data_IF_464729870824
#
_entry.id   IF_464729870824
#
_cell.length_a   1.000
_cell.length_b   1.000
_cell.length_c   1.000
_cell.angle_alpha   90.00
_cell.angle_beta   90.00
_cell.angle_gamma   90.00
#
_symmetry.space_group_name_H-M   'P 1'
#
loop_
_entity.id
_entity.type
_entity.pdbx_description
1 polymer ?
#
# COMPACT_ATOMS: atom_id res chain seq x y z
N UNK A 1 18.46 -9.80 16.00
CA UNK A 1 17.97 -11.09 14.87
C UNK A 1 18.79 -12.07 14.87
N UNK A 2 18.15 -13.16 15.47
CA UNK A 2 19.09 -14.32 14.55
C UNK A 2 18.83 -14.53 12.95
N UNK A 3 19.73 -15.59 12.00
CA UNK A 3 19.03 -15.67 10.56
C UNK A 3 18.05 -16.10 10.49
N UNK A 4 17.54 -17.10 11.36
CA UNK A 4 16.01 -17.64 11.03
C UNK A 4 14.96 -16.54 11.47
N UNK A 5 15.19 -16.06 12.53
CA UNK A 5 14.25 -14.61 12.55
C UNK A 5 14.00 -13.50 11.46
N UNK A 6 15.47 -13.11 11.08
CA UNK A 6 15.50 -12.47 9.77
C UNK A 6 14.40 -13.10 8.41
N UNK A 7 14.58 -14.25 8.65
CA UNK A 7 14.34 -15.20 7.30
C UNK A 7 12.52 -15.26 6.89
N UNK A 8 12.53 -15.50 8.84
CA UNK A 8 10.86 -15.40 9.17
C UNK A 8 9.85 -13.96 9.04
N UNK A 9 11.17 -12.83 8.73
CA UNK A 9 10.33 -11.63 8.68
C UNK A 9 9.40 -11.33 7.64
N UNK A 10 8.37 -11.13 8.03
CA UNK A 10 7.36 -10.69 6.96
C UNK A 10 6.91 -9.64 6.49
N UNK A 11 6.65 -8.54 7.44
CA UNK A 11 6.78 -7.42 7.51
C UNK A 11 7.40 -6.57 8.73
N UNK A 12 7.73 -5.24 8.61
CA UNK A 12 8.96 -4.17 9.69
C UNK A 12 7.81 -3.04 9.88
N UNK A 13 7.79 -2.72 11.45
CA UNK A 13 6.77 -1.48 11.80
C UNK A 13 7.67 -0.58 11.25
N UNK A 14 7.00 0.47 10.76
CA UNK A 14 8.02 1.70 10.26
C UNK A 14 7.27 2.67 11.30
N UNK A 15 5.71 2.78 11.46
CA UNK A 15 5.35 3.51 11.85
C UNK A 15 4.41 2.92 13.74
N UNK A 16 4.63 3.71 15.06
CA UNK A 16 4.03 3.38 16.02
C UNK A 16 3.14 4.25 16.60
N UNK A 17 1.50 3.90 16.25
CA UNK A 17 0.52 4.39 17.33
C UNK A 17 -0.16 4.56 16.21
N UNK A 18 -1.60 4.62 16.04
CA UNK A 18 -2.35 5.22 15.06
C UNK A 18 -2.64 6.97 14.57
N UNK A 19 -2.05 7.12 13.61
CA UNK A 19 -2.00 8.29 12.88
C UNK A 19 -3.27 9.03 12.59
N UNK A 20 -3.10 10.25 13.20
CA UNK A 20 -3.93 11.50 13.41
C UNK A 20 -4.90 11.76 12.23
N UNK A 21 -3.99 11.31 10.83
CA UNK A 21 -4.93 11.68 9.61
C UNK A 21 -5.39 10.48 9.03
N UNK A 22 -4.95 9.25 9.67
CA UNK A 22 -6.19 8.30 9.78
C UNK A 22 -7.59 8.27 9.62
N UNK A 23 -8.10 7.61 8.74
CA UNK A 23 -9.70 7.52 9.27
C UNK A 23 -10.34 6.59 8.74
N UNK A 24 -9.61 5.31 9.06
CA UNK A 24 -10.03 4.00 9.14
C UNK A 24 -9.77 3.53 10.03
N UNK A 25 -11.28 2.75 10.16
CA UNK A 25 -11.97 1.63 11.37
C UNK A 25 -11.38 -0.01 11.13
N UNK A 26 -10.49 -0.39 11.92
CA UNK A 26 -10.31 -1.45 12.14
C UNK A 26 -10.88 -2.60 13.08
N UNK A 27 -12.39 -1.88 13.65
CA UNK A 27 -12.75 -2.36 14.24
C UNK A 27 -13.24 -4.20 14.08
N UNK A 28 -13.46 -4.25 12.47
CA UNK A 28 -13.86 -5.42 11.82
C UNK A 28 -12.73 -6.33 11.07
N UNK A 29 -11.30 -5.83 11.45
CA UNK A 29 -10.82 -6.52 11.48
C UNK A 29 -9.51 -7.80 12.00
N UNK A 30 -8.39 -8.34 12.30
CA UNK A 30 -8.11 -9.01 13.23
C UNK A 30 -7.60 -7.97 14.77
N UNK A 31 -7.47 -6.62 14.21
CA UNK A 31 -6.83 -5.93 15.44
C UNK A 31 -8.39 -5.92 16.57
N UNK A 32 -9.58 -5.50 16.09
CA UNK A 32 -10.81 -5.39 16.42
C UNK A 32 -11.39 -4.21 17.69
N UNK A 33 -10.09 -3.48 16.79
CA UNK A 33 -10.49 -2.42 17.58
C UNK A 33 -10.78 -0.65 16.27
N UNK A 34 -11.33 0.16 17.19
CA UNK A 34 -11.30 1.53 15.98
C UNK A 34 -10.28 1.88 15.45
N UNK A 35 -9.30 2.22 16.11
CA UNK A 35 -7.54 2.09 16.13
C UNK A 35 -6.79 1.60 15.98
N UNK A 36 -5.88 1.46 15.44
CA UNK A 36 -4.37 0.33 15.16
C UNK A 36 -3.02 0.83 16.17
N UNK A 37 -2.15 0.05 16.70
CA UNK A 37 -1.35 0.01 17.21
C UNK A 37 0.03 0.69 16.68
N UNK A 38 -0.11 0.70 15.43
CA UNK A 38 1.09 0.99 14.19
C UNK A 38 0.63 0.41 12.65
N UNK A 39 1.85 0.68 12.04
CA UNK A 39 1.59 0.01 10.57
C UNK A 39 3.20 -0.90 10.29
N UNK A 40 3.21 -1.66 9.42
CA UNK A 40 4.07 -2.59 9.38
C UNK A 40 4.07 -2.53 7.45
N UNK A 41 5.09 -2.45 6.90
CA UNK A 41 5.40 -2.01 5.65
C UNK A 41 5.52 -4.15 5.40
N UNK A 42 5.48 -4.72 4.43
CA UNK A 42 5.88 -5.97 3.78
C UNK A 42 7.71 -5.80 3.46
N UNK A 43 8.40 -7.03 4.21
CA UNK A 43 9.55 -6.87 3.41
C UNK A 43 9.38 -7.38 2.32
N UNK A 44 8.67 -8.12 1.35
CA UNK A 44 8.80 -8.00 -0.05
C UNK A 44 7.85 -7.47 -0.84
N UNK A 45 7.97 -7.04 -2.46
CA UNK A 45 7.24 -6.37 -3.13
C UNK A 45 5.82 -7.56 -3.39
N UNK A 46 4.70 -6.76 -3.67
CA UNK A 46 3.29 -7.23 -4.06
C UNK A 46 4.01 -8.12 -5.44
N UNK A 47 4.66 -6.88 -5.91
CA UNK A 47 4.64 -6.83 -7.43
C UNK A 47 5.91 -5.80 -7.65
N UNK A 48 7.86 -6.04 -8.02
CA UNK A 48 8.37 -5.73 -8.07
C UNK A 48 8.49 -4.71 -9.02
N UNK A 49 8.94 -3.26 -8.91
CA UNK A 49 9.18 -2.47 -10.39
C UNK A 49 10.86 -3.01 -10.71
N UNK A 50 10.97 -3.07 -12.24
CA UNK A 50 10.28 -2.03 -13.21
C UNK A 50 9.55 -3.66 -13.43
N UNK A 51 10.00 -4.90 -13.03
CA UNK A 51 9.78 -6.06 -14.18
C UNK A 51 8.17 -6.76 -14.87
N UNK A 52 7.19 -5.55 -14.58
CA UNK A 52 5.69 -5.98 -14.89
C UNK A 52 4.80 -5.04 -14.40
N UNK A 53 4.81 -4.83 -13.22
CA UNK A 53 3.96 -3.60 -12.77
C UNK A 53 2.88 -4.14 -12.80
N UNK A 54 1.96 -3.14 -11.92
CA UNK A 54 -0.05 -3.29 -12.15
C UNK A 54 -0.77 -2.26 -12.51
N UNK A 55 -1.24 -2.23 -13.16
CA UNK A 55 -2.33 -1.11 -13.43
C UNK A 55 -3.11 -0.46 -12.21
N UNK A 56 -3.37 0.65 -11.90
CA UNK A 56 -3.98 0.86 -10.95
C UNK A 56 -5.46 0.12 -10.96
N UNK A 57 -6.34 0.76 -12.02
CA UNK A 57 -7.64 0.05 -12.29
C UNK A 57 -8.35 0.99 -13.04
N UNK A 58 -9.30 1.49 -12.86
CA UNK A 58 -10.11 2.24 -14.19
C UNK A 58 -9.63 3.70 -14.79
N UNK A 59 -9.18 3.49 -15.40
CA UNK A 59 -9.05 4.95 -16.00
C UNK A 59 -10.33 5.44 -16.34
N UNK A 60 -10.51 6.59 -16.45
CA UNK A 60 -11.68 7.69 -16.57
C UNK A 60 -12.55 7.05 -15.23
N UNK A 61 -12.31 6.75 -14.57
CA UNK A 61 -13.33 6.75 -13.28
C UNK A 61 -13.07 6.89 -12.09
N UNK A 62 -13.91 7.19 -10.98
CA UNK A 62 -13.14 7.71 -9.79
C UNK A 62 -13.65 6.59 -8.68
N UNK A 63 -12.98 6.18 -7.87
CA UNK A 63 -13.44 5.64 -6.41
C UNK A 63 -13.41 6.21 -5.08
N UNK A 64 -13.53 7.23 -5.41
CA UNK A 64 -13.23 8.19 -4.05
C UNK A 64 -12.67 8.07 -3.12
N UNK A 65 -11.14 7.78 -3.56
CA UNK A 65 -9.98 7.90 -2.61
C UNK A 65 -9.17 9.40 -2.87
N UNK A 66 -9.89 10.43 -3.85
CA UNK A 66 -8.84 11.45 -3.98
C UNK A 66 -8.78 12.40 -2.83
N UNK A 67 -7.57 12.77 -2.44
CA UNK A 67 -7.43 13.55 -1.18
C UNK A 67 -6.20 14.55 -1.41
N UNK A 68 -6.12 15.59 -0.78
CA UNK A 68 -5.05 16.59 -0.91
C UNK A 68 -3.46 15.76 -0.98
N UNK A 69 -3.33 14.64 -0.65
CA UNK A 69 -2.13 13.71 -0.46
C UNK A 69 -1.08 14.25 -1.31
N UNK A 70 -1.66 14.67 -3.10
CA UNK A 70 -0.43 15.13 -3.67
C UNK A 70 0.59 16.00 -3.12
N UNK A 71 -0.51 16.99 -2.67
CA UNK A 71 -0.17 18.32 -2.01
C UNK A 71 0.83 18.44 -0.95
N UNK A 72 0.28 17.25 -0.31
CA UNK A 72 0.44 17.12 1.07
C UNK A 72 0.02 16.32 1.95
N UNK A 73 1.51 15.40 0.97
CA UNK A 73 1.52 13.57 1.38
C UNK A 73 0.88 13.44 2.83
N UNK A 74 1.76 14.19 4.16
CA UNK A 74 1.66 13.44 5.06
C UNK A 74 0.53 13.88 5.96
N UNK A 75 -0.40 14.41 5.09
CA UNK A 75 -1.78 14.48 5.23
C UNK A 75 -3.30 13.77 5.28
N UNK A 76 -2.72 12.31 3.90
CA UNK A 76 -2.98 11.20 3.87
C UNK A 76 -2.68 9.74 4.43
N UNK A 77 -2.78 9.07 5.35
CA UNK A 77 -2.72 7.89 6.05
C UNK A 77 -3.56 6.76 5.59
N UNK A 78 -4.79 7.01 4.93
CA UNK A 78 -6.26 6.31 4.97
C UNK A 78 -5.81 4.76 3.89
N UNK A 79 -4.79 4.57 4.18
CA UNK A 79 -4.42 3.21 3.06
C UNK A 79 -5.34 2.53 3.21
N UNK A 80 -5.49 1.84 4.40
CA UNK A 80 -6.76 0.75 4.58
C UNK A 80 -8.14 0.81 4.12
N UNK A 81 -8.79 2.12 4.36
CA UNK A 81 -9.98 2.59 3.85
C UNK A 81 -9.96 3.04 2.01
N UNK A 82 -8.70 3.44 1.73
CA UNK A 82 -8.90 3.74 0.26
C UNK A 82 -8.92 1.96 -0.65
N UNK A 83 -8.27 0.92 0.42
CA UNK A 83 -8.36 -0.06 -0.09
C UNK A 83 -9.74 -0.72 -0.16
N UNK A 84 -10.41 -0.40 0.88
CA UNK A 84 -11.89 -1.06 1.04
C UNK A 84 -12.97 -0.25 -0.53
N UNK A 85 -12.53 1.11 -0.23
CA UNK A 85 -13.51 1.25 -1.26
C UNK A 85 -13.13 0.92 -2.89
N UNK A 86 -11.85 0.89 -3.10
CA UNK A 86 -11.36 0.09 -4.00
C UNK A 86 -11.89 -1.08 -4.17
N UNK A 87 -12.32 -1.93 -3.45
CA UNK A 87 -12.52 -3.27 -3.18
C UNK A 87 -14.42 -3.38 -3.44
N UNK A 88 -14.68 -2.33 -2.59
CA UNK A 88 -16.13 -1.84 -3.52
C UNK A 88 -16.55 -1.65 -4.70
N UNK A 89 -15.86 -0.92 -5.44
CA UNK A 89 -16.16 -0.56 -6.59
C UNK A 89 -15.72 -1.94 -7.48
N UNK A 90 -15.07 -2.57 -7.37
CA UNK A 90 -14.53 -3.83 -8.46
C UNK A 90 -15.92 -4.89 -7.81
N UNK A 91 -16.43 -4.49 -6.99
CA UNK A 91 -17.74 -5.57 -6.29
C UNK A 91 -17.03 -6.77 -5.41
N UNK A 92 -16.32 -6.18 -4.57
CA UNK A 92 -15.63 -6.97 -3.87
C UNK A 92 -14.32 -7.66 -3.87
N UNK A 93 -13.94 -8.11 -2.55
CA UNK A 93 -12.47 -9.45 -2.97
C UNK A 93 -12.41 -9.70 -3.77
N UNK A 94 -13.40 -10.73 -4.06
CA UNK A 94 -13.17 -11.68 -5.35
C UNK A 94 -13.70 -11.62 -6.41
N UNK A 95 -13.54 -10.18 -6.94
CA UNK A 95 -13.61 -9.40 -8.34
C UNK A 95 -12.58 -8.85 -8.32
N UNK A 96 -11.20 -8.58 -7.75
CA UNK A 96 -10.02 -8.48 -7.99
C UNK A 96 -9.57 -9.24 -8.83
N UNK A 97 -8.71 -8.95 -9.47
CA UNK A 97 -7.65 -9.14 -10.51
C UNK A 97 -6.44 -8.73 -10.97
N UNK A 98 -5.76 -9.80 -11.86
CA UNK A 98 -4.37 -9.30 -12.28
C UNK A 98 -4.67 -8.33 -13.78
N UNK A 99 -5.21 -9.13 -14.26
CA UNK A 99 -5.58 -8.68 -16.03
C UNK A 99 -6.34 -7.66 -16.32
N UNK A 100 -7.60 -7.13 -16.03
CA UNK A 100 -8.42 -5.80 -16.01
C UNK A 100 -8.28 -4.67 -15.75
N UNK A 101 -8.96 -3.97 -16.14
CA UNK A 101 -8.75 -2.37 -15.51
C UNK A 101 -9.63 -2.45 -14.05
N UNK A 102 -11.00 -2.90 -14.38
CA UNK A 102 -12.32 -3.20 -13.68
C UNK A 102 -11.87 -4.30 -12.64
N UNK A 103 -10.80 -5.12 -12.54
CA UNK A 103 -10.03 -5.88 -11.60
C UNK A 103 -8.90 -5.05 -10.42
N UNK A 104 -8.81 -4.03 -10.64
CA UNK A 104 -7.96 -2.97 -10.06
C UNK A 104 -6.49 -3.91 -9.50
N UNK A 105 -6.19 -4.02 -11.01
CA UNK A 105 -4.62 -4.85 -10.43
C UNK A 105 -3.60 -4.12 -9.33
N UNK A 106 -3.43 -3.25 -8.64
CA UNK A 106 -2.28 -3.01 -8.05
C UNK A 106 -2.96 -2.85 -6.59
N UNK A 107 -4.46 -3.15 -6.18
CA UNK A 107 -4.85 -3.80 -4.98
C UNK A 107 -5.31 -5.07 -5.47
N UNK A 108 -5.81 -5.53 -6.22
CA UNK A 108 -4.93 -7.36 -6.05
C UNK A 108 -4.10 -7.88 -5.62
N UNK A 109 -2.85 -7.14 -6.24
CA UNK A 109 -1.44 -7.80 -6.15
C UNK A 109 -1.73 -7.19 -4.19
N UNK A 110 -1.47 -5.66 -4.23
CA UNK A 110 -1.64 -5.67 -2.72
C UNK A 110 -2.38 -6.83 -1.53
N UNK A 111 -3.56 -7.01 -1.90
CA UNK A 111 -4.38 -7.66 -0.97
C UNK A 111 -4.63 -9.62 -1.16
N UNK A 112 -4.74 -9.80 -2.41
CA UNK A 112 -5.25 -11.10 -2.98
C UNK A 112 -3.43 -11.67 -2.88
N UNK A 113 -3.06 -11.38 -4.20
CA UNK A 113 -1.81 -12.18 -4.61
C UNK A 113 -0.53 -12.17 -3.21
N UNK A 114 -0.51 -10.89 -2.30
CA UNK A 114 0.70 -10.96 -1.81
C UNK A 114 0.08 -11.89 -0.41
N UNK A 115 -1.43 -11.64 0.28
CA UNK A 115 -1.98 -12.44 1.19
C UNK A 115 -1.52 -14.28 0.74
N UNK A 116 -1.74 -14.72 -0.20
CA UNK A 116 -1.60 -15.89 -0.98
C UNK A 116 0.19 -16.74 -0.54
N UNK A 117 1.12 -15.43 -0.72
CA UNK A 117 2.38 -15.55 -0.79
C UNK A 117 3.20 -15.93 0.65
N UNK A 118 2.20 -14.38 1.53
CA UNK A 118 2.80 -13.80 2.48
C UNK A 118 1.59 -13.40 3.70
N UNK A 119 1.31 -14.99 4.40
CA UNK A 119 0.02 -14.18 5.27
C UNK A 119 0.60 -13.26 6.11
N UNK A 120 -0.57 -11.81 6.40
CA UNK A 120 -0.58 -11.26 7.17
C UNK A 120 -0.75 -11.87 8.89
N UNK A 121 0.08 -11.46 9.70
CA UNK A 121 -0.28 -11.90 11.02
C UNK A 121 -1.36 -11.46 11.45
N UNK A 122 -1.96 -12.60 12.41
CA UNK A 122 -2.96 -13.05 13.08
C UNK A 122 -3.10 -11.60 14.12
N UNK A 123 -4.26 -10.76 14.36
CA UNK A 123 -4.11 -9.87 15.01
C UNK A 123 -3.85 -8.42 14.16
N UNK A 124 -3.67 -8.71 13.15
CA UNK A 124 -3.82 -7.47 11.93
C UNK A 124 -4.56 -7.06 11.18
N UNK A 125 -5.30 -6.14 10.45
CA UNK A 125 -5.72 -5.24 9.17
C UNK A 125 -5.98 -6.42 7.95
N UNK A 126 -4.67 -7.29 8.30
CA UNK A 126 -4.59 -8.33 6.66
C UNK A 126 -3.70 -6.73 5.82
N UNK A 127 -3.36 -7.49 4.43
CA UNK A 127 -2.39 -6.52 3.91
C UNK A 127 -3.55 -5.40 2.87
N UNK A 128 -3.01 -4.17 2.63
CA UNK A 128 -3.58 -3.18 2.26
C UNK A 128 -2.65 -2.55 1.17
N UNK A 129 -3.29 -1.59 0.09
CA UNK A 129 -2.25 -0.68 -0.73
C UNK A 129 -2.01 0.67 -0.15
N UNK A 130 -0.95 0.94 0.40
CA UNK A 130 -0.74 2.05 0.97
C UNK A 130 -0.88 3.34 0.63
N UNK A 131 -1.27 4.14 1.46
CA UNK A 131 -1.75 5.96 1.04
C UNK A 131 -0.47 6.15 0.35
N UNK A 132 -0.42 7.72 -0.16
CA UNK A 132 0.61 8.64 -0.49
C UNK A 132 1.12 8.91 1.05
N UNK A 133 0.50 9.11 2.13
CA UNK A 133 1.12 9.40 3.32
C UNK A 133 2.15 8.47 3.85
N UNK A 134 1.77 7.04 3.69
CA UNK A 134 2.60 6.18 4.15
C UNK A 134 3.67 5.66 3.26
N UNK A 135 3.63 5.86 2.07
CA UNK A 135 4.48 5.78 1.46
C UNK A 135 5.81 7.05 1.58
N UNK A 136 5.46 8.19 1.30
CA UNK A 136 6.13 9.49 2.19
C UNK A 136 6.89 9.15 3.24
N UNK A 137 5.56 8.67 4.08
CA UNK A 137 6.44 8.21 5.56
C UNK A 137 7.97 6.84 5.03
N UNK A 138 7.49 6.43 4.69
CA UNK A 138 8.83 5.10 3.90
C UNK A 138 9.52 6.43 3.49
N UNK A 139 9.63 6.73 2.47
CA UNK A 139 10.15 7.54 1.62
C UNK A 139 11.73 8.24 2.03
N UNK A 140 10.59 9.22 3.36
CA UNK A 140 11.57 10.22 4.01
C UNK A 140 12.37 9.36 5.04
N UNK A 141 11.97 8.44 5.46
CA UNK A 141 13.04 7.72 6.48
C UNK A 141 13.71 6.40 5.58
N UNK A 142 14.19 6.15 4.64
CA UNK A 142 14.16 5.24 3.56
C UNK A 142 15.62 4.66 3.73
N UNK A 143 16.52 5.58 4.73
CA UNK A 143 17.79 5.27 4.94
C UNK A 143 17.53 4.45 6.19
N UNK A 144 16.65 4.40 7.03
CA UNK A 144 16.87 3.94 8.16
C UNK A 144 15.98 2.17 7.85
N UNK A 145 15.78 2.25 6.40
CA UNK A 145 15.17 0.81 6.26
C UNK A 145 16.17 -0.20 5.40
N UNK A 146 16.95 0.92 4.83
CA UNK A 146 17.80 -0.07 3.78
C UNK A 146 19.15 -0.42 4.18
N UNK A 147 19.03 0.28 5.91
CA UNK A 147 20.64 -0.62 6.42
C UNK A 147 20.30 -1.01 8.15
N UNK A 148 18.89 -1.41 8.51
CA UNK A 148 18.30 -2.36 9.06
C UNK A 148 18.86 -3.74 9.07
N UNK A 149 18.20 -4.64 9.77
CA UNK A 149 18.78 -5.96 10.30
C UNK A 149 17.99 -6.57 9.20
N UNK A 150 16.60 -6.22 8.85
CA UNK A 150 16.07 -6.63 7.68
C UNK A 150 15.82 -6.03 6.52
N UNK A 151 16.41 -5.84 4.88
CA UNK A 151 16.28 -4.74 4.18
C UNK A 151 14.76 -5.15 3.38
N UNK A 152 14.21 -4.26 3.13
CA UNK A 152 13.38 -3.86 2.40
C UNK A 152 14.30 -3.34 1.16
N UNK A 153 13.68 -4.13 -0.24
CA UNK A 153 14.20 -3.53 -1.26
C UNK A 153 13.31 -2.62 -1.88
N UNK A 154 12.95 -1.49 -1.62
CA UNK A 154 12.10 -0.48 -2.47
C UNK A 154 13.07 0.27 -3.50
N UNK A 155 12.39 -0.15 -4.96
CA UNK A 155 13.39 1.07 -5.70
C UNK A 155 12.21 1.25 -6.79
N UNK A 156 12.16 2.19 -7.16
CA UNK A 156 11.45 2.73 -8.47
C UNK A 156 10.03 3.28 -7.99
N UNK A 157 8.81 2.98 -9.29
CA UNK A 157 7.91 4.02 -9.30
C UNK A 157 6.94 2.97 -8.06
N UNK A 158 5.68 2.92 -7.72
CA UNK A 158 5.00 2.31 -6.53
C UNK A 158 3.70 2.60 -6.67
N UNK A 159 2.68 2.42 -7.06
CA UNK A 159 1.45 2.63 -6.87
C UNK A 159 1.33 2.77 -5.18
N UNK A 160 -0.10 4.04 -5.03
CA UNK A 160 -0.46 3.89 -3.38
C UNK A 160 -1.87 3.69 -4.19
N UNK A 161 -2.54 4.01 -3.22
CA UNK A 161 -4.43 3.96 -2.83
C UNK A 161 -5.04 4.81 -3.22
N UNK A 162 -4.19 6.26 -3.27
CA UNK A 162 -4.65 7.21 -3.15
C UNK A 162 -4.72 8.06 -4.81
N UNK A 163 -6.09 8.58 -4.96
CA UNK A 163 -6.05 9.36 -6.56
C UNK A 163 -5.73 10.38 -6.49
N UNK A 164 -5.09 10.99 -7.75
CA UNK A 164 -5.14 12.11 -7.99
C UNK A 164 -6.52 13.01 -8.61
N UNK A 165 -6.55 12.09 -9.90
CA UNK A 165 -8.30 12.36 -10.85
C UNK A 165 -8.78 11.52 -10.93
N UNK A 166 -9.44 11.53 -12.55
CA UNK A 166 -10.55 10.40 -12.54
C UNK A 166 -9.55 9.62 -13.63
N UNK A 167 -8.89 10.01 -13.99
CA UNK A 167 -7.50 9.47 -14.73
C UNK A 167 -6.63 8.75 -14.03
N UNK A 168 -5.73 9.52 -13.26
CA UNK A 168 -4.52 9.52 -12.64
C UNK A 168 -4.91 9.24 -11.22
N UNK A 169 -3.69 8.26 -10.78
CA UNK A 169 -3.22 7.78 -9.47
C UNK A 169 -2.05 8.26 -9.12
N UNK A 170 -1.88 8.62 -7.66
CA UNK A 170 -0.57 8.95 -7.45
C UNK A 170 0.09 7.88 -6.91
N UNK A 171 1.67 8.07 -7.13
CA UNK A 171 2.67 7.08 -6.83
C UNK A 171 3.83 8.23 -6.03
N UNK A 172 4.25 6.73 -5.26
CA UNK A 172 6.34 7.02 -5.03
C UNK A 172 6.98 6.62 -5.44
N UNK A 173 7.96 7.65 -5.88
CA UNK A 173 9.01 7.10 -6.77
C UNK A 173 10.58 6.64 -5.39
N UNK A 174 10.65 5.69 -4.96
CA UNK A 174 11.83 5.35 -4.45
C UNK A 174 12.87 5.51 -5.15
N UNK A 175 13.75 7.06 -5.00
CA UNK A 175 14.44 7.33 -6.32
C UNK A 175 15.05 8.29 -5.64
N UNK A 176 15.22 9.75 -6.81
CA UNK A 176 15.47 11.31 -6.88
C UNK A 176 14.26 12.20 -6.32
N UNK A 177 13.38 11.43 -7.49
CA UNK A 177 11.96 12.51 -7.25
C UNK A 177 10.75 12.69 -6.09
N UNK A 178 10.52 11.48 -5.23
CA UNK A 178 9.39 11.55 -4.77
C UNK A 178 7.85 11.16 -5.01
N UNK A 179 7.12 11.79 -4.89
CA UNK A 179 5.83 11.54 -5.29
C UNK A 179 5.39 12.37 -6.56
N UNK A 180 4.65 11.45 -7.67
CA UNK A 180 4.28 11.99 -8.69
C UNK A 180 2.55 11.27 -9.01
N UNK A 181 2.60 11.45 -10.24
CA UNK A 181 1.34 10.80 -10.44
C UNK A 181 0.88 10.28 -12.11
N UNK A 182 0.39 9.07 -12.17
CA UNK A 182 0.42 8.83 -14.08
C UNK A 182 -1.27 8.06 -13.89
N UNK A 183 -1.27 8.37 -15.36
CA UNK A 183 -2.63 7.18 -15.75
C UNK A 183 -3.08 6.17 -14.92
N UNK A 184 -4.00 6.06 -14.42
CA UNK A 184 -3.95 4.27 -13.92
C UNK A 184 -3.92 3.27 -14.72
N UNK A 185 -4.01 3.56 -16.08
CA UNK A 185 -3.57 2.23 -17.13
C UNK A 185 -1.95 1.83 -17.07
N UNK A 186 -1.11 2.71 -16.75
CA UNK A 186 0.30 2.65 -16.59
C UNK A 186 0.59 1.34 -15.86
N UNK A 187 1.37 1.05 -15.70
CA UNK A 187 2.09 -0.25 -14.87
C UNK A 187 3.30 0.26 -13.57
N UNK A 188 2.86 0.15 -12.66
CA UNK A 188 3.99 0.52 -11.45
C UNK A 188 4.30 -1.34 -10.56
N UNK A 189 4.97 -0.73 -10.26
CA UNK A 189 5.63 -1.81 -8.66
C UNK A 189 4.33 -1.73 -7.48
N UNK A 190 4.26 -2.46 -6.64
CA UNK A 190 3.13 -2.62 -5.90
C UNK A 190 3.84 -3.13 -4.36
N UNK A 191 3.60 -2.83 -3.35
CA UNK A 191 4.20 -2.73 -1.90
C UNK A 191 3.13 -2.52 -1.22
N UNK A 192 3.15 -3.81 -0.37
CA UNK A 192 2.14 -3.85 0.94
C UNK A 192 2.53 -3.42 1.97
N UNK A 193 1.48 -2.64 2.74
CA UNK A 193 1.01 -2.78 4.28
C UNK A 193 0.11 -3.25 4.87
N UNK A 194 0.47 -3.26 6.36
CA UNK A 194 -0.43 -3.76 7.10
C UNK A 194 -0.83 -2.72 8.58
N UNK A 195 -2.16 -2.47 9.49
CA UNK A 195 -1.79 -2.11 10.32
C UNK A 195 -2.10 -3.26 11.66
N UNK A 196 -2.04 -2.95 12.87
CA UNK A 196 -1.48 -3.93 14.08
C UNK A 196 -2.25 -3.52 15.34
#
# INVERSE_FOLDING_TARGET
LTDEQKAACVAIVFYAGHHTSDGSDYSKTGIGLSKCHGYAVAVDDAIPHPSRGAMWGVNGGSVGTKSNGYSEPETDWNGYKWTQKIIDAAGGVGKLNATTQEGYPATYYAVVAHEANCKAPAGSSGWFLPSIGQMYYLYENRTSWLYGQVKITIYGNYWTSTEYFTNDAVTMLFGDYGQSHFEKAWRFGVHSVLAF
#
